data_IF_627263334183
#
_entry.id   IF_627263334183
#
_cell.length_a   1.000
_cell.length_b   1.000
_cell.length_c   1.000
_cell.angle_alpha   90.00
_cell.angle_beta   90.00
_cell.angle_gamma   90.00
#
_symmetry.space_group_name_H-M   'P 1'
#
loop_
_entity.id
_entity.type
_entity.pdbx_description
1 polymer ?
#
# COMPACT_ATOMS: atom_id res chain seq x y z
N UNK A 1 -0.28 -18.60 -16.97
CA UNK A 1 -0.69 -16.97 -16.90
C UNK A 1 -2.04 -16.76 -16.63
N UNK A 2 -2.22 -15.99 -15.30
CA UNK A 2 -3.69 -15.39 -15.34
C UNK A 2 -3.37 -13.61 -15.86
N UNK A 3 -4.69 -13.75 -16.24
CA UNK A 3 -4.69 -12.24 -16.71
C UNK A 3 -6.32 -12.10 -16.03
N UNK A 4 -6.25 -10.95 -15.46
CA UNK A 4 -8.02 -9.82 -15.60
C UNK A 4 -7.60 -8.89 -15.48
N UNK A 5 -8.48 -8.31 -16.53
CA UNK A 5 -9.12 -6.73 -16.97
C UNK A 5 -10.57 -6.24 -16.30
N UNK A 6 -10.30 -5.60 -15.84
CA UNK A 6 -11.50 -4.40 -15.37
C UNK A 6 -11.61 -2.60 -16.01
N UNK A 7 -12.65 -2.48 -15.54
CA UNK A 7 -12.62 -0.72 -15.23
C UNK A 7 -12.63 0.05 -14.24
N UNK A 8 -12.02 1.12 -14.43
CA UNK A 8 -11.93 2.28 -13.18
C UNK A 8 -11.96 3.58 -13.98
N UNK A 9 -13.61 3.91 -13.60
CA UNK A 9 -13.61 4.58 -14.42
C UNK A 9 -13.30 4.98 -15.76
N UNK A 10 -12.70 5.47 -16.14
CA UNK A 10 -12.30 5.45 -17.91
C UNK A 10 -11.10 5.37 -18.36
N UNK A 11 -9.96 4.42 -17.17
CA UNK A 11 -9.68 3.96 -17.48
C UNK A 11 -9.40 2.37 -17.54
N UNK A 12 -8.79 1.41 -18.22
CA UNK A 12 -8.73 0.24 -18.37
C UNK A 12 -7.42 -0.20 -17.35
N UNK A 13 -8.08 -1.38 -16.24
CA UNK A 13 -6.50 -1.57 -15.44
C UNK A 13 -6.66 -3.35 -16.00
N UNK A 14 -5.52 -3.66 -16.15
CA UNK A 14 -5.05 -5.10 -16.57
C UNK A 14 -4.00 -4.95 -15.64
N UNK A 15 -4.32 -6.85 -14.82
CA UNK A 15 -3.58 -7.19 -13.41
C UNK A 15 -3.20 -8.67 -14.11
N UNK A 16 -1.54 -9.05 -13.98
CA UNK A 16 -1.03 -10.35 -14.76
C UNK A 16 -0.48 -11.30 -13.94
N UNK A 17 -0.30 -12.53 -14.00
CA UNK A 17 0.76 -13.04 -12.71
C UNK A 17 1.37 -14.35 -13.32
N UNK A 18 2.48 -15.19 -13.16
CA UNK A 18 2.34 -16.50 -13.35
C UNK A 18 3.42 -16.61 -14.70
N UNK A 19 4.07 -15.30 -15.18
CA UNK A 19 4.70 -15.52 -15.99
C UNK A 19 6.76 -15.16 -15.94
N UNK A 20 6.53 -13.79 -15.18
CA UNK A 20 7.90 -13.43 -14.50
C UNK A 20 7.92 -13.86 -13.27
N UNK A 21 9.24 -13.04 -13.08
CA UNK A 21 9.64 -13.65 -11.35
C UNK A 21 9.05 -14.67 -10.88
N UNK A 22 9.08 -16.47 -11.46
CA UNK A 22 8.39 -17.18 -10.79
C UNK A 22 8.98 -18.10 -9.42
N UNK A 23 10.15 -16.93 -9.15
CA UNK A 23 11.12 -17.45 -8.32
C UNK A 23 10.55 -16.81 -6.81
N UNK A 24 10.12 -15.59 -7.20
CA UNK A 24 9.57 -14.94 -5.62
C UNK A 24 8.13 -16.02 -5.29
N UNK A 25 8.05 -15.38 -4.13
CA UNK A 25 6.89 -15.84 -3.49
C UNK A 25 5.28 -15.34 -4.14
N UNK A 26 5.54 -14.16 -4.74
CA UNK A 26 4.60 -13.54 -5.33
C UNK A 26 5.31 -12.63 -6.59
N UNK A 27 4.65 -12.36 -8.02
CA UNK A 27 5.15 -11.32 -8.50
C UNK A 27 3.36 -10.88 -9.34
N UNK A 28 2.98 -9.71 -9.54
CA UNK A 28 2.27 -9.22 -10.33
C UNK A 28 2.67 -8.05 -11.25
N UNK A 29 2.38 -8.16 -12.40
CA UNK A 29 2.26 -6.68 -13.47
C UNK A 29 0.88 -6.23 -13.20
N UNK A 30 0.87 -4.74 -13.17
CA UNK A 30 -0.54 -3.97 -13.24
C UNK A 30 -0.03 -3.30 -14.30
N UNK A 31 -0.87 -3.26 -15.55
CA UNK A 31 -1.35 -1.93 -16.59
C UNK A 31 -1.97 -0.93 -16.11
N UNK A 32 -1.89 0.30 -16.47
CA UNK A 32 -2.97 0.91 -16.37
C UNK A 32 -2.59 2.01 -17.59
N UNK A 33 -3.57 1.94 -18.76
CA UNK A 33 -3.08 2.80 -19.95
C UNK A 33 -1.92 2.88 -20.56
N UNK A 34 -1.25 2.11 -20.50
CA UNK A 34 0.24 2.26 -20.53
C UNK A 34 1.40 2.30 -19.43
N UNK A 35 0.75 2.83 -18.09
CA UNK A 35 1.75 3.08 -17.03
C UNK A 35 1.82 1.36 -16.71
N UNK A 36 3.03 0.58 -16.61
CA UNK A 36 2.63 -0.65 -16.19
C UNK A 36 4.23 -0.83 -14.63
N UNK A 37 3.67 -1.42 -13.83
CA UNK A 37 4.61 -1.64 -12.72
C UNK A 37 4.54 -3.21 -12.44
N UNK A 38 5.65 -3.68 -12.34
CA UNK A 38 5.86 -4.86 -11.43
C UNK A 38 6.47 -4.73 -10.17
N UNK A 39 5.48 -5.36 -9.30
CA UNK A 39 5.46 -5.47 -7.83
C UNK A 39 6.21 -7.30 -7.91
N UNK A 40 6.97 -7.31 -6.84
CA UNK A 40 7.44 -8.75 -6.69
C UNK A 40 7.72 -8.41 -5.08
N UNK A 41 6.82 -9.67 -4.21
CA UNK A 41 7.09 -9.88 -2.63
C UNK A 41 8.11 -11.03 -2.49
N UNK A 42 8.74 -10.81 -1.73
CA UNK A 42 9.55 -12.15 -1.12
C UNK A 42 8.83 -12.31 0.48
N UNK A 43 8.91 -13.17 1.42
CA UNK A 43 9.14 -13.35 2.48
C UNK A 43 10.21 -14.44 2.59
N UNK A 44 10.94 -14.43 4.12
CA UNK A 44 11.75 -15.28 5.40
C UNK A 44 10.55 -16.18 5.00
N UNK A 45 11.61 -17.32 5.03
CA UNK A 45 10.84 -18.95 5.49
C UNK A 45 10.93 -19.06 6.74
N UNK A 46 11.33 -18.59 7.59
CA UNK A 46 11.88 -18.79 9.44
C UNK A 46 11.19 -17.11 9.94
N UNK A 47 10.08 -17.15 10.98
CA UNK A 47 10.63 -15.91 11.50
C UNK A 47 11.39 -15.39 12.13
N UNK A 48 11.52 -13.67 12.61
CA UNK A 48 12.64 -13.13 12.56
C UNK A 48 12.66 -13.06 14.30
N UNK A 49 13.77 -12.76 15.09
CA UNK A 49 14.55 -12.59 16.18
C UNK A 49 14.00 -11.22 16.73
N UNK A 50 13.09 -10.55 15.70
CA UNK A 50 13.23 -8.97 16.15
C UNK A 50 11.53 -9.20 17.15
N UNK A 51 11.56 -7.97 17.63
CA UNK A 51 10.15 -7.98 18.48
C UNK A 51 9.34 -7.24 17.42
N UNK A 52 9.28 -7.05 16.52
CA UNK A 52 8.78 -5.83 15.39
C UNK A 52 8.26 -6.74 14.34
N UNK A 53 7.28 -6.13 13.24
CA UNK A 53 7.39 -6.78 11.86
C UNK A 53 8.01 -6.06 11.07
N UNK A 54 9.02 -6.76 10.40
CA UNK A 54 9.82 -6.41 9.43
C UNK A 54 9.56 -6.12 7.88
N UNK A 55 8.92 -5.67 7.81
CA UNK A 55 8.09 -4.87 6.28
C UNK A 55 8.83 -3.73 5.81
N UNK A 56 9.78 -4.35 5.06
CA UNK A 56 10.28 -3.19 3.96
C UNK A 56 9.88 -3.49 3.01
N UNK A 57 9.40 -1.80 2.29
CA UNK A 57 8.65 -1.65 0.56
C UNK A 57 9.52 -0.85 -0.17
N UNK A 58 10.02 -0.87 -1.20
CA UNK A 58 10.77 -0.41 -2.12
C UNK A 58 10.28 0.15 -3.52
N UNK A 59 9.81 1.35 -3.77
CA UNK A 59 9.32 1.93 -5.24
C UNK A 59 10.67 2.20 -5.63
N UNK A 60 10.82 1.71 -7.18
CA UNK A 60 11.78 2.43 -7.98
C UNK A 60 11.28 2.65 -9.62
N UNK A 61 11.62 3.85 -9.81
CA UNK A 61 11.46 3.60 -11.28
C UNK A 61 12.48 3.85 -11.90
N UNK A 62 12.28 3.41 -13.42
CA UNK A 62 13.42 3.08 -14.18
C UNK A 62 13.12 3.69 -15.67
N UNK A 63 14.11 4.79 -15.88
CA UNK A 63 14.58 5.83 -16.94
C UNK A 63 13.88 5.25 -17.94
N UNK A 64 14.13 3.97 -18.09
CA UNK A 64 13.78 3.73 -19.54
C UNK A 64 12.41 3.40 -19.85
N UNK A 65 11.40 3.68 -18.74
CA UNK A 65 10.01 3.38 -18.30
C UNK A 65 9.54 4.65 -19.46
N UNK A 66 9.90 5.46 -19.40
CA UNK A 66 9.96 6.69 -20.08
C UNK A 66 10.72 7.22 -21.46
N UNK A 67 11.82 6.22 -22.35
CA UNK A 67 12.40 5.81 -23.08
C UNK A 67 13.71 7.08 -22.74
N UNK A 68 14.08 7.23 -21.47
CA UNK A 68 15.36 8.00 -21.11
C UNK A 68 16.41 7.27 -20.80
N UNK A 69 17.67 7.73 -21.01
CA UNK A 69 18.87 7.38 -20.30
C UNK A 69 19.28 8.44 -19.25
N UNK A 70 19.58 7.87 -18.01
CA UNK A 70 19.52 8.63 -16.74
C UNK A 70 20.77 9.39 -17.19
N UNK A 71 20.73 10.59 -16.71
CA UNK A 71 21.15 11.80 -16.79
C UNK A 71 23.00 11.88 -15.83
N UNK A 72 22.90 11.31 -15.21
CA UNK A 72 23.68 11.41 -14.57
C UNK A 72 25.28 10.80 -14.90
N UNK A 73 26.49 10.59 -14.01
CA UNK A 73 28.24 10.56 -14.73
C UNK A 73 27.96 8.67 -15.03
N UNK A 74 27.25 8.24 -14.33
CA UNK A 74 27.15 6.55 -14.20
C UNK A 74 26.84 6.18 -15.42
N UNK A 75 25.51 6.95 -15.97
CA UNK A 75 24.69 6.54 -16.78
C UNK A 75 23.60 5.28 -16.22
N UNK A 76 23.12 5.19 -15.24
CA UNK A 76 22.70 4.29 -14.03
C UNK A 76 21.98 4.91 -13.69
N UNK A 77 20.52 4.49 -12.81
CA UNK A 77 19.72 5.21 -11.26
C UNK A 77 20.67 4.33 -10.51
N UNK A 78 20.50 5.38 -9.14
CA UNK A 78 21.38 5.33 -8.47
C UNK A 78 20.95 4.66 -6.66
N UNK A 79 20.55 5.57 -6.00
CA UNK A 79 19.90 5.50 -4.31
C UNK A 79 18.60 6.17 -4.99
N UNK A 80 17.48 5.63 -4.39
CA UNK A 80 15.93 6.54 -4.77
C UNK A 80 16.20 7.91 -4.23
N UNK A 81 15.10 8.57 -5.26
CA UNK A 81 14.76 9.56 -4.90
C UNK A 81 13.87 10.03 -4.17
N UNK A 82 13.41 11.31 -4.04
CA UNK A 82 12.55 11.62 -2.44
C UNK A 82 11.35 11.28 -3.11
N UNK A 83 11.12 11.46 -4.40
CA UNK A 83 9.36 10.66 -5.15
C UNK A 83 9.74 8.94 -4.98
N UNK A 84 10.36 8.73 -4.96
CA UNK A 84 10.84 6.99 -4.48
C UNK A 84 10.20 6.39 -3.49
N UNK A 85 11.05 7.40 -2.43
CA UNK A 85 10.59 7.56 -1.48
C UNK A 85 9.71 7.48 -0.66
N UNK A 86 9.17 8.90 -1.09
CA UNK A 86 7.71 9.26 -0.80
C UNK A 86 6.71 8.22 -1.09
N UNK A 87 6.32 7.75 -2.26
CA UNK A 87 6.53 6.65 -3.02
C UNK A 87 5.78 5.01 -2.06
N UNK A 88 6.97 4.63 -1.77
CA UNK A 88 7.33 3.93 -0.96
C UNK A 88 6.38 3.69 0.48
N UNK A 89 7.04 4.97 0.76
CA UNK A 89 5.77 4.63 1.91
C UNK A 89 4.37 5.12 1.93
N UNK A 90 3.80 5.63 1.11
CA UNK A 90 2.85 5.59 0.37
C UNK A 90 1.74 4.47 0.02
N UNK A 91 2.72 3.13 0.07
CA UNK A 91 2.78 2.22 -0.30
C UNK A 91 2.62 1.45 1.42
N UNK A 92 3.41 1.40 1.63
CA UNK A 92 4.01 1.13 3.13
C UNK A 92 2.82 0.82 3.69
N UNK A 93 2.14 2.45 4.65
CA UNK A 93 1.37 2.62 5.43
C UNK A 93 0.61 2.17 5.27
N UNK A 94 -0.16 1.58 3.91
CA UNK A 94 -2.05 1.11 4.01
C UNK A 94 -1.93 -0.18 4.00
N UNK A 95 -0.65 -0.88 3.73
CA UNK A 95 -0.60 -2.78 3.84
C UNK A 95 0.08 -2.98 5.12
N UNK A 96 0.54 -2.19 6.38
CA UNK A 96 1.56 -2.73 7.41
C UNK A 96 0.55 -3.01 8.31
N UNK A 97 -0.73 -1.97 8.58
CA UNK A 97 -1.49 -2.63 9.42
C UNK A 97 -2.43 -3.61 9.21
N UNK A 98 -2.61 -4.09 7.92
CA UNK A 98 -3.49 -5.44 7.30
C UNK A 98 -2.61 -6.54 7.46
N UNK A 99 -0.83 -6.37 7.75
CA UNK A 99 -1.04 -8.05 7.84
C UNK A 99 -0.93 -8.46 9.88
N UNK A 100 -1.38 -9.81 9.70
CA UNK A 100 -1.81 -9.87 11.32
C UNK A 100 -0.20 -10.07 12.17
N UNK A 101 -0.44 -9.42 13.36
CA UNK A 101 0.34 -8.28 14.62
C UNK A 101 1.16 -9.41 14.80
N UNK A 102 0.93 -10.99 15.03
CA UNK A 102 1.90 -11.92 14.94
C UNK A 102 2.74 -12.32 14.41
N UNK A 103 2.64 -12.01 12.72
CA UNK A 103 3.80 -12.54 12.13
C UNK A 103 4.82 -11.26 12.02
N UNK A 104 5.86 -12.31 12.50
CA UNK A 104 7.21 -11.50 12.03
C UNK A 104 8.32 -11.90 11.12
N UNK A 105 7.91 -12.82 10.24
CA UNK A 105 8.74 -13.01 8.90
C UNK A 105 9.15 -11.70 8.42
N UNK A 106 10.45 -11.60 8.22
CA UNK A 106 11.44 -10.24 7.08
C UNK A 106 10.32 -10.59 5.66
N UNK A 107 9.84 -9.61 5.37
CA UNK A 107 8.91 -9.20 3.83
C UNK A 107 9.47 -8.53 3.20
N UNK A 108 10.16 -8.60 2.06
CA UNK A 108 10.14 -7.37 1.20
C UNK A 108 9.62 -7.18 -0.28
N UNK A 109 8.51 -6.13 -0.68
CA UNK A 109 7.76 -5.73 -1.59
C UNK A 109 8.85 -4.61 -2.36
N UNK A 110 9.07 -5.22 -3.65
CA UNK A 110 9.72 -4.31 -4.29
C UNK A 110 8.78 -4.16 -5.52
N UNK A 111 8.50 -2.74 -5.99
CA UNK A 111 7.68 -2.19 -7.16
C UNK A 111 8.63 -1.62 -8.30
N UNK A 112 8.83 -1.69 -9.09
CA UNK A 112 9.37 -1.11 -10.28
C UNK A 112 8.29 -0.32 -11.39
N UNK A 113 8.42 0.27 -11.58
CA UNK A 113 7.89 1.46 -12.67
C UNK A 113 8.74 0.47 -14.06
N UNK A 114 7.90 0.27 -14.86
CA UNK A 114 8.98 -0.31 -16.08
C UNK A 114 8.00 0.21 -17.73
N UNK A 115 6.95 0.39 -17.16
CA UNK A 115 6.51 1.54 -18.54
C UNK A 115 6.21 3.25 -18.19
N UNK A 116 5.73 4.32 -18.40
CA UNK A 116 5.31 4.90 -18.23
C UNK A 116 4.46 5.93 -19.25
N UNK A 117 3.03 6.34 -18.83
CA UNK A 117 2.29 7.08 -19.69
C UNK A 117 2.32 8.35 -18.87
N UNK A 118 2.70 9.39 -19.44
CA UNK A 118 2.96 10.79 -18.81
C UNK A 118 1.36 11.32 -18.61
N UNK A 119 0.37 10.90 -18.61
CA UNK A 119 -0.78 11.25 -18.14
C UNK A 119 -1.32 10.82 -17.04
N UNK A 120 -0.69 9.49 -16.95
CA UNK A 120 -1.14 8.18 -15.96
C UNK A 120 -0.27 8.01 -14.30
N UNK A 121 -0.76 8.26 -13.22
CA UNK A 121 0.46 8.39 -12.34
C UNK A 121 0.27 7.11 -11.95
N UNK A 122 1.89 6.71 -11.59
CA UNK A 122 1.81 5.87 -11.33
C UNK A 122 1.40 4.92 -9.95
N UNK A 123 1.56 6.02 -9.11
CA UNK A 123 0.75 5.48 -7.51
C UNK A 123 -0.22 4.50 -7.42
N UNK A 124 -1.20 4.98 -8.44
CA UNK A 124 -2.59 3.76 -7.77
C UNK A 124 -2.05 2.63 -8.10
N UNK A 125 -1.50 2.49 -9.69
CA UNK A 125 -0.94 1.11 -10.37
C UNK A 125 -0.20 0.42 -9.46
N UNK A 126 0.98 0.93 -8.64
CA UNK A 126 1.89 0.45 -7.42
C UNK A 126 0.84 0.43 -6.61
N UNK A 127 0.20 0.79 -5.86
CA UNK A 127 -0.68 0.61 -5.50
C UNK A 127 -1.75 -1.06 -5.34
N UNK A 128 -1.98 -1.00 -6.74
CA UNK A 128 -3.06 -1.98 -7.00
C UNK A 128 -2.06 -3.28 -7.42
N UNK A 129 -0.45 -3.22 -7.77
CA UNK A 129 0.10 -4.10 -7.81
C UNK A 129 0.97 -4.83 -6.35
N UNK A 130 1.11 -4.16 -5.38
CA UNK A 130 1.25 -4.21 -4.18
C UNK A 130 0.06 -5.85 -3.46
N UNK A 131 -1.06 -4.55 -3.21
CA UNK A 131 -1.89 -4.82 -2.83
C UNK A 131 -1.97 -6.71 -3.44
N UNK A 132 -2.60 -6.54 -4.43
CA UNK A 132 -2.55 -7.67 -5.66
C UNK A 132 -1.33 -9.15 -5.31
N UNK A 133 0.11 -8.53 -4.79
CA UNK A 133 1.08 -9.41 -5.08
C UNK A 133 1.13 -10.19 -3.25
N UNK A 134 0.68 -9.20 -2.32
CA UNK A 134 0.67 -9.53 -1.14
C UNK A 134 -0.53 -10.77 -1.02
N UNK A 135 -1.84 -10.55 -1.24
CA UNK A 135 -2.77 -11.18 -1.74
C UNK A 135 -2.17 -12.76 -1.73
N UNK A 136 -1.27 -12.58 -3.46
CA UNK A 136 -0.91 -13.82 -4.04
C UNK A 136 0.04 -14.53 -3.37
N UNK A 137 0.68 -13.87 -2.80
CA UNK A 137 1.53 -15.08 -1.58
C UNK A 137 1.34 -15.69 -0.82
N UNK A 138 0.02 -15.53 -0.08
CA UNK A 138 -1.08 -16.40 0.69
C UNK A 138 -0.73 -15.71 1.94
N UNK A 139 0.49 -14.93 2.79
CA UNK A 139 0.68 -14.37 3.39
C UNK A 139 -0.64 -14.44 4.39
N UNK A 140 -0.85 -13.98 5.75
CA UNK A 140 -1.17 -13.53 6.82
C UNK A 140 -1.89 -12.15 6.40
N UNK A 141 -3.00 -11.66 5.78
CA UNK A 141 -2.83 -10.51 5.51
C UNK A 141 -4.85 -10.10 5.36
N UNK A 142 -4.97 -9.06 6.26
CA UNK A 142 -6.52 -8.95 6.68
C UNK A 142 -7.12 -8.28 5.58
N UNK A 143 -8.04 -9.13 4.49
CA UNK A 143 -8.46 -7.60 3.48
C UNK A 143 -7.97 -7.72 2.01
N UNK A 144 -8.05 -6.67 1.74
CA UNK A 144 -8.02 -6.65 0.20
C UNK A 144 -7.56 -5.04 0.49
N UNK A 145 -6.56 -4.35 -0.45
CA UNK A 145 -6.35 -2.86 -0.17
C UNK A 145 -6.89 -2.60 -1.76
N UNK A 146 -7.85 -1.32 -1.73
CA UNK A 146 -8.01 -0.92 -2.85
C UNK A 146 -7.45 1.21 -2.85
N UNK A 147 -6.92 1.37 -4.02
CA UNK A 147 -6.58 2.76 -3.61
C UNK A 147 -6.93 3.25 -5.09
N UNK A 148 -6.93 5.18 -5.24
CA UNK A 148 -7.56 5.81 -5.90
C UNK A 148 -7.15 6.71 -5.37
N UNK A 149 -6.75 7.91 -6.62
CA UNK A 149 -6.89 9.52 -6.73
C UNK A 149 -7.89 10.21 -6.94
N UNK A 150 -8.07 11.36 -6.08
CA UNK A 150 -9.36 11.96 -6.08
C UNK A 150 -8.64 13.58 -6.55
N UNK A 151 -9.64 14.15 -7.33
CA UNK A 151 -9.17 15.70 -7.53
C UNK A 151 -10.66 16.10 -7.74
N UNK A 152 -10.77 17.73 -7.87
CA UNK A 152 -11.85 18.25 -7.25
C UNK A 152 -11.78 19.25 -8.13
N UNK A 153 -12.49 19.80 -9.47
CA UNK A 153 -12.59 20.96 -9.92
C UNK A 153 -13.55 22.19 -9.47
N UNK A 154 -13.77 22.15 -8.48
CA UNK A 154 -15.00 23.20 -7.77
C UNK A 154 -16.20 22.81 -7.92
N UNK A 155 -16.83 21.86 -8.80
CA UNK A 155 -18.31 21.00 -8.41
C UNK A 155 -18.13 19.62 -8.38
N UNK A 156 -17.19 19.22 -9.15
CA UNK A 156 -17.30 17.43 -9.21
C UNK A 156 -16.08 17.04 -8.92
N UNK A 157 -16.07 15.62 -8.09
CA UNK A 157 -14.82 14.81 -8.08
C UNK A 157 -15.00 14.09 -8.87
N UNK A 158 -12.86 13.91 -9.08
CA UNK A 158 -12.60 13.41 -10.64
C UNK A 158 -11.91 12.16 -10.00
N UNK A 159 -12.65 11.28 -10.37
CA UNK A 159 -11.72 9.56 -10.38
C UNK A 159 -10.23 9.44 -11.09
N UNK A 160 -9.19 9.01 -10.44
CA UNK A 160 -7.84 8.94 -11.32
C UNK A 160 -7.61 10.39 -12.20
N UNK A 161 -8.02 11.17 -12.16
CA UNK A 161 -7.74 12.46 -13.08
C UNK A 161 -6.27 12.16 -13.46
N UNK A 162 -6.59 12.29 -15.14
CA UNK A 162 -5.06 12.53 -15.49
C UNK A 162 -4.14 13.91 -15.21
N UNK A 163 -2.83 13.49 -15.17
CA UNK A 163 -1.76 14.39 -14.51
C UNK A 163 -2.16 16.18 -15.46
N UNK A 164 -2.52 16.06 -16.62
CA UNK A 164 -3.02 17.49 -16.84
C UNK A 164 -4.71 18.10 -16.68
N UNK A 165 -5.50 17.15 -15.56
CA UNK A 165 -6.41 17.40 -15.39
C UNK A 165 -5.74 18.41 -13.86
N UNK A 166 -5.17 17.12 -13.42
CA UNK A 166 -5.16 17.25 -11.87
C UNK A 166 -4.24 18.68 -11.79
N UNK A 167 -3.68 19.48 -12.91
CA UNK A 167 -2.80 20.89 -12.48
C UNK A 167 -3.81 21.66 -12.44
N UNK A 168 -4.39 21.47 -12.49
CA UNK A 168 -5.66 22.34 -12.88
C UNK A 168 -7.21 22.49 -11.49
N UNK A 169 -6.80 20.66 -10.98
CA UNK A 169 -8.03 20.80 -9.99
C UNK A 169 -7.65 21.77 -8.60
N UNK A 170 -8.56 21.73 -7.71
CA UNK A 170 -8.20 22.24 -6.54
C UNK A 170 -7.96 21.19 -5.62
N UNK A 171 -8.28 19.72 -5.98
CA UNK A 171 -7.44 18.75 -5.14
C UNK A 171 -6.94 18.09 -5.53
N UNK A 172 -5.37 17.10 -4.92
CA UNK A 172 -4.97 16.09 -5.04
C UNK A 172 -5.15 14.99 -4.04
N UNK A 173 -5.82 13.98 -4.10
CA UNK A 173 -5.98 13.40 -2.92
C UNK A 173 -5.79 11.94 -3.07
N UNK A 174 -5.11 11.31 -2.65
CA UNK A 174 -4.76 9.71 -2.37
C UNK A 174 -5.34 9.21 -1.56
N UNK A 175 -6.55 7.97 -1.41
CA UNK A 175 -6.83 7.24 -0.42
C UNK A 175 -6.70 5.93 -0.60
N UNK A 176 -6.31 5.88 0.37
CA UNK A 176 -6.38 3.76 0.49
C UNK A 176 -7.44 3.19 1.23
N UNK A 177 -7.93 1.78 1.05
CA UNK A 177 -8.46 1.41 1.82
C UNK A 177 -8.96 0.13 1.60
N UNK A 178 -9.72 -0.41 2.70
CA UNK A 178 -10.43 -2.03 2.43
C UNK A 178 -11.63 -1.67 1.88
N UNK A 179 -12.65 -3.01 2.27
CA UNK A 179 -14.17 -3.09 1.59
C UNK A 179 -14.59 -2.23 2.73
N UNK A 180 -14.15 -2.10 4.03
CA UNK A 180 -14.99 -1.78 4.80
C UNK A 180 -14.30 -0.67 5.83
N UNK A 181 -13.30 -0.33 5.63
CA UNK A 181 -12.24 1.21 6.46
C UNK A 181 -11.02 1.99 5.09
N UNK A 182 -11.55 2.80 5.52
CA UNK A 182 -10.04 3.93 4.65
C UNK A 182 -9.13 3.28 6.01
N UNK A 183 -7.63 3.23 5.70
CA UNK A 183 -6.88 2.95 5.83
C UNK A 183 -5.91 3.99 5.92
N UNK A 184 -5.68 5.08 4.84
CA UNK A 184 -4.40 5.89 4.48
C UNK A 184 -5.21 6.57 3.31
N UNK A 185 -4.81 8.14 3.89
CA UNK A 185 -5.45 9.67 3.24
C UNK A 185 -3.64 10.00 3.09
N UNK A 186 -3.75 10.42 1.84
CA UNK A 186 -2.97 11.98 1.53
C UNK A 186 -3.21 12.95 0.50
N UNK A 187 -3.09 14.11 0.90
CA UNK A 187 -3.92 15.19 0.25
C UNK A 187 -2.77 16.39 -0.02
N UNK A 188 -2.96 16.98 -0.99
CA UNK A 188 -2.73 18.32 -1.39
C UNK A 188 -4.35 19.29 -1.96
N UNK A 189 -4.44 20.23 -1.01
CA UNK A 189 -5.68 20.90 -1.47
C UNK A 189 -5.80 22.31 -1.49
N UNK A 190 -6.47 23.42 -2.28
CA UNK A 190 -6.43 24.79 -2.58
C UNK A 190 -7.59 25.02 -1.67
N UNK A 191 -7.59 25.18 -0.12
CA UNK A 191 -8.32 25.81 0.88
C UNK A 191 -9.62 25.75 0.59
N UNK A 192 -9.65 24.16 0.49
CA UNK A 192 -10.93 23.71 0.48
C UNK A 192 -11.73 23.45 1.98
N UNK A 193 -13.29 23.77 2.00
CA UNK A 193 -13.87 23.27 3.27
C UNK A 193 -13.69 21.90 3.78
N UNK A 194 -13.83 21.75 5.19
CA UNK A 194 -13.91 20.46 5.70
C UNK A 194 -14.57 19.54 5.16
N UNK A 195 -16.06 19.53 4.69
CA UNK A 195 -17.44 18.90 4.26
C UNK A 195 -16.73 18.34 2.60
N UNK A 196 -16.35 18.85 1.76
CA UNK A 196 -15.68 19.21 0.70
C UNK A 196 -14.51 18.39 0.69
N UNK A 197 -13.74 17.99 1.46
CA UNK A 197 -12.05 17.12 2.10
C UNK A 197 -12.93 15.89 2.72
N UNK A 198 -13.71 15.70 3.40
CA UNK A 198 -14.73 14.30 3.44
C UNK A 198 -15.33 13.67 2.63
N UNK A 199 -16.04 14.54 1.46
CA UNK A 199 -16.78 13.97 0.59
C UNK A 199 -16.19 13.30 -0.51
N UNK A 200 -14.17 13.82 -0.42
CA UNK A 200 -13.50 13.30 -1.46
C UNK A 200 -12.83 12.00 -1.04
N UNK A 201 -12.38 12.03 0.26
CA UNK A 201 -12.44 10.59 1.09
C UNK A 201 -13.60 9.23 1.17
N UNK A 202 -14.79 9.73 1.20
CA UNK A 202 -16.07 8.91 0.81
C UNK A 202 -16.13 8.09 -0.64
N UNK A 203 -15.86 9.72 -1.63
CA UNK A 203 -15.95 8.79 -3.19
C UNK A 203 -14.93 8.29 -3.43
N UNK A 204 -13.56 8.40 -3.34
CA UNK A 204 -12.56 7.62 -3.20
C UNK A 204 -12.97 6.17 -2.82
N UNK A 205 -12.93 6.23 -1.58
CA UNK A 205 -13.60 4.40 -1.24
C UNK A 205 -14.48 4.00 -1.40
N UNK A 206 -15.80 4.48 -2.16
CA UNK A 206 -16.61 4.18 -3.24
C UNK A 206 -16.02 3.63 -4.30
N UNK A 207 -15.50 4.50 -4.82
CA UNK A 207 -15.33 3.94 -6.30
C UNK A 207 -13.67 3.20 -6.04
N UNK A 208 -13.06 3.03 -5.26
CA UNK A 208 -11.96 1.97 -5.20
C UNK A 208 -12.86 -0.22 -5.04
N UNK A 209 -13.64 0.38 -4.46
CA UNK A 209 -14.60 -1.42 -3.58
C UNK A 209 -14.41 -1.83 -5.64
N UNK A 210 -14.22 -1.59 -6.58
CA UNK A 210 -14.38 -2.13 -8.03
C UNK A 210 -12.84 -2.54 -8.16
N UNK A 211 -11.91 -2.21 -7.65
CA UNK A 211 -10.49 -2.46 -7.57
C UNK A 211 -10.78 -3.86 -6.66
N UNK A 212 -11.28 -3.41 -5.31
CA UNK A 212 -10.58 -4.62 -4.44
C UNK A 212 -11.34 -5.96 -4.50
N UNK A 213 -12.56 -5.92 -5.49
CA UNK A 213 -13.85 -6.89 -6.00
C UNK A 213 -12.74 -7.48 -7.30
N UNK A 214 -12.03 -7.02 -7.90
CA UNK A 214 -11.38 -7.42 -9.15
C UNK A 214 -10.12 -8.12 -8.68
N UNK A 215 -9.50 -7.53 -8.00
CA UNK A 215 -7.86 -8.61 -6.97
C UNK A 215 -9.24 -9.73 -6.34
N UNK A 216 -9.74 -9.79 -5.11
CA UNK A 216 -10.36 -10.81 -4.81
C UNK A 216 -10.94 -11.56 -5.77
N UNK A 217 -11.56 -11.79 -6.73
CA UNK A 217 -12.08 -12.87 -7.85
C UNK A 217 -10.57 -13.25 -8.91
N UNK A 218 -9.45 -12.50 -9.24
CA UNK A 218 -8.55 -12.49 -9.97
C UNK A 218 -7.54 -13.63 -8.70
N UNK A 219 -7.80 -13.32 -7.63
CA UNK A 219 -6.73 -14.50 -6.19
C UNK A 219 -7.43 -15.75 -6.54
N UNK A 220 -8.77 -15.55 -6.23
CA UNK A 220 -9.88 -17.01 -6.14
C UNK A 220 -9.51 -17.50 -7.83
N UNK A 221 -9.36 -16.92 -8.75
CA UNK A 221 -9.08 -17.49 -10.02
C UNK A 221 -7.87 -18.10 -10.05
N UNK A 222 -7.01 -17.95 -9.36
CA UNK A 222 -5.44 -18.24 -9.68
C UNK A 222 -4.95 -19.86 -8.84
N UNK A 223 -6.11 -19.60 -7.45
CA UNK A 223 -6.40 -20.65 -6.19
C UNK A 223 -4.89 -20.34 -5.51
N UNK A 224 -4.79 -19.52 -4.51
CA UNK A 224 -3.55 -19.20 -3.81
C UNK A 224 -3.35 -19.92 -2.82
N UNK A 225 -2.87 -20.91 -2.37
CA UNK A 225 -2.68 -21.41 -1.48
C UNK A 225 -2.27 -20.30 0.04
N UNK A 226 -2.95 -20.56 1.49
CA UNK A 226 -2.35 -19.40 2.40
C UNK A 226 -1.63 -20.39 2.87
N UNK A 227 -0.69 -19.06 3.28
CA UNK A 227 0.84 -20.05 4.59
C UNK A 227 0.39 -20.24 5.68
N UNK A 228 0.30 -21.66 6.21
CA UNK A 228 0.62 -21.73 7.30
C UNK A 228 1.82 -21.43 8.16
N UNK A 229 1.20 -20.41 9.33
CA UNK A 229 2.41 -20.37 10.17
C UNK A 229 2.21 -20.21 11.44
N UNK A 230 2.75 -20.79 12.65
CA UNK A 230 2.29 -20.60 13.99
C UNK A 230 2.30 -19.22 15.01
N UNK A 231 1.03 -18.70 14.85
CA UNK A 231 1.20 -17.65 15.56
C UNK A 231 1.37 -17.86 16.98
N UNK A 232 2.51 -16.66 17.47
CA UNK A 232 2.63 -16.44 19.05
C UNK A 232 1.77 -16.13 20.09
N UNK A 233 0.89 -17.85 20.85
CA UNK A 233 0.46 -17.92 21.74
C UNK A 233 0.58 -16.05 22.99
N UNK A 234 -0.73 -15.47 22.80
CA UNK A 234 -0.72 -14.88 24.25
C UNK A 234 -0.52 -15.39 25.47
N UNK A 235 0.16 -15.15 26.26
CA UNK A 235 0.31 -15.94 27.77
C UNK A 235 -0.49 -15.20 28.42
N UNK A 236 -1.57 -15.53 28.64
CA UNK A 236 -2.98 -14.66 29.73
C UNK A 236 -2.19 -15.19 31.12
N UNK A 237 -1.34 -16.13 31.50
CA UNK A 237 -1.03 -16.29 33.41
C UNK A 237 0.07 -15.45 33.52
N UNK A 238 1.10 -15.20 32.33
CA UNK A 238 1.61 -14.21 32.84
C UNK A 238 1.42 -12.40 32.60
N UNK A 239 0.50 -12.50 31.61
CA UNK A 239 -0.24 -11.08 31.49
C UNK A 239 -0.78 -11.03 33.04
N UNK A 240 -1.59 -11.88 33.44
CA UNK A 240 -2.30 -11.67 34.73
C UNK A 240 -1.56 -11.25 36.04
N UNK A 241 -0.70 -11.85 36.16
CA UNK A 241 0.74 -11.73 36.96
C UNK A 241 1.39 -10.52 36.65
N UNK A 242 1.59 -10.06 35.46
CA UNK A 242 2.18 -8.34 35.63
C UNK A 242 1.22 -7.33 35.80
N UNK A 243 -0.23 -7.50 35.21
CA UNK A 243 -1.50 -6.58 35.70
C UNK A 243 -1.44 -6.65 36.59
N UNK A 244 -1.67 -7.48 37.56
CA UNK A 244 -1.92 -7.52 38.67
C UNK A 244 -0.75 -6.76 39.98
N UNK A 245 -0.11 -6.48 39.13
CA UNK A 245 1.76 -6.37 40.15
C UNK A 245 1.97 -4.51 39.72
N UNK A 246 1.49 -4.44 38.52
CA UNK A 246 2.00 -3.05 37.77
C UNK A 246 0.45 -2.08 37.38
N UNK A 247 -0.51 -2.51 37.28
CA UNK A 247 -1.29 -2.03 37.05
C UNK A 247 -1.73 -0.72 37.60
N UNK A 248 -2.11 -0.24 38.83
CA UNK A 248 -1.74 0.91 39.24
C UNK A 248 -0.78 2.08 39.79
N UNK A 249 0.50 1.48 39.03
CA UNK A 249 1.47 1.85 38.46
C UNK A 249 1.56 2.97 37.91
N UNK A 250 1.29 1.73 36.36
CA UNK A 250 1.51 1.93 35.22
C UNK A 250 0.33 3.59 35.49
N UNK A 251 -1.10 3.40 36.12
CA UNK A 251 -1.99 4.03 35.70
C UNK A 251 -1.74 5.53 36.71
N UNK A 252 -1.16 5.54 37.64
CA UNK A 252 -0.49 6.46 37.89
C UNK A 252 0.74 7.06 37.58
N UNK A 253 1.51 6.47 36.71
CA UNK A 253 2.68 7.41 35.89
C UNK A 253 1.91 8.26 34.37
N UNK A 254 0.71 7.52 33.99
CA UNK A 254 -0.47 8.45 32.97
C UNK A 254 -0.88 9.38 33.17
N UNK A 255 -0.77 9.62 34.57
CA UNK A 255 -1.68 10.82 34.85
C UNK A 255 -0.68 12.01 35.34
N UNK A 256 0.63 12.09 35.15
CA UNK A 256 1.83 12.34 35.13
C UNK A 256 1.95 13.55 33.67
N UNK A 257 1.82 14.65 33.73
CA UNK A 257 1.44 15.18 32.53
C UNK A 257 2.45 15.33 31.59
N UNK A 258 3.55 15.99 32.57
CA UNK A 258 4.93 16.21 32.35
C UNK A 258 5.95 14.73 31.23
N UNK A 259 6.12 14.83 30.18
CA UNK A 259 6.42 13.65 29.30
C UNK A 259 7.71 13.21 30.06
N UNK A 260 8.54 13.85 30.26
CA UNK A 260 10.25 13.63 30.90
C UNK A 260 9.74 12.83 32.47
N UNK A 261 8.98 13.40 33.32
CA UNK A 261 8.94 13.09 34.65
C UNK A 261 7.76 11.64 34.52
N UNK A 262 6.95 11.56 33.45
CA UNK A 262 6.27 10.28 33.34
C UNK A 262 6.94 8.65 32.72
N UNK A 263 8.20 9.22 31.90
CA UNK A 263 9.26 8.28 31.19
C UNK A 263 9.85 7.59 32.23
N UNK A 264 10.00 8.49 33.30
CA UNK A 264 11.09 8.26 34.51
C UNK A 264 10.17 7.36 35.58
N UNK A 265 9.19 7.50 35.57
CA UNK A 265 8.22 6.89 36.51
C UNK A 265 7.61 5.48 36.21
#
# INVERSE_FOLDING_TARGET
>A
MHTKIFDLGSQSVKIETGLIAKQTDSSVTVDIDGTVILATLVAAKEDSDRDFFPLTVNYNEKTYAAGKIPGGFFKREGRPTEIETLISRLIDRPLRPLFDSSFTREVQLIVTLISHNPEVDPEVAALIASSAAVKLSGLPFNGTLGAVKVGYDGENYLLNPKKSDLDKSLLDLTVAGTETAVMMVESEAKELSEDVMLGAVKYGHEQMQSIIKAIDEFITEVGVTKLEWNPVKFDDAAYTVLKDKYKDKISDAYKIIKKQERNDA
#
